data_IF_260716798104
#
_entry.id   IF_260716798104
#
_cell.length_a   1.000
_cell.length_b   1.000
_cell.length_c   1.000
_cell.angle_alpha   90.00
_cell.angle_beta   90.00
_cell.angle_gamma   90.00
#
_symmetry.space_group_name_H-M   'P 1'
#
loop_
_entity.id
_entity.type
_entity.pdbx_description
1 polymer ?
#
# COMPACT_ATOMS: atom_id res chain seq x y z
N UNK A 1 -13.57 30.90 19.46
CA UNK A 1 -12.71 29.96 19.94
C UNK A 1 -11.93 29.21 19.13
N UNK A 2 -11.69 29.26 17.59
CA UNK A 2 -11.58 28.23 16.58
C UNK A 2 -10.04 27.26 17.54
N UNK A 3 -10.12 26.02 17.63
CA UNK A 3 -8.78 25.06 18.00
C UNK A 3 -7.95 25.31 16.92
N UNK A 4 -7.06 25.40 17.50
CA UNK A 4 -5.38 25.34 16.48
C UNK A 4 -5.53 24.47 16.11
N UNK A 5 -4.74 24.08 15.17
CA UNK A 5 -4.54 22.78 13.83
C UNK A 5 -4.03 21.48 14.68
N UNK A 6 -5.41 20.75 14.58
CA UNK A 6 -4.79 19.48 14.82
C UNK A 6 -3.93 18.71 14.21
N UNK A 7 -2.33 18.98 14.70
CA UNK A 7 -1.32 17.90 13.98
C UNK A 7 -1.72 16.02 14.11
N UNK A 8 -3.01 16.28 13.63
CA UNK A 8 -3.24 14.81 13.28
C UNK A 8 -2.95 13.70 12.12
N UNK A 9 -2.18 13.99 11.51
CA UNK A 9 -1.15 13.46 10.63
C UNK A 9 -0.25 12.33 11.25
N UNK A 10 0.78 12.75 11.75
CA UNK A 10 1.71 11.45 12.42
C UNK A 10 1.10 10.48 12.90
N UNK A 11 0.30 10.68 14.52
CA UNK A 11 -0.55 9.77 15.07
C UNK A 11 -0.99 9.13 14.47
N UNK A 12 -1.86 9.56 13.67
CA UNK A 12 -2.68 8.00 12.52
C UNK A 12 -1.77 7.30 11.70
N UNK A 13 -0.56 7.89 11.12
CA UNK A 13 0.27 6.44 10.39
C UNK A 13 0.73 5.94 11.77
N UNK A 14 1.50 6.34 12.56
CA UNK A 14 1.86 5.33 13.74
C UNK A 14 0.60 4.17 14.20
N UNK A 15 -0.05 4.99 14.33
CA UNK A 15 -1.38 3.93 14.63
C UNK A 15 -1.33 2.60 13.95
N UNK A 16 -2.08 3.67 12.59
CA UNK A 16 -1.85 2.52 11.48
C UNK A 16 -0.82 1.56 11.35
N UNK A 17 0.17 1.76 11.88
CA UNK A 17 1.73 0.72 11.56
C UNK A 17 1.37 -0.30 12.73
N UNK A 18 0.90 0.43 13.93
CA UNK A 18 0.55 -0.72 15.35
C UNK A 18 -0.68 -1.57 15.43
N UNK A 19 -1.33 -0.70 14.83
CA UNK A 19 -3.02 -1.48 15.20
C UNK A 19 -3.51 -1.73 13.05
N UNK A 20 -2.93 -2.13 12.47
CA UNK A 20 -3.46 -2.68 10.75
C UNK A 20 -4.62 -3.10 10.63
N UNK A 21 -5.03 -4.27 11.19
CA UNK A 21 -6.16 -4.84 11.00
C UNK A 21 -7.33 -4.01 11.64
N UNK A 22 -7.38 -3.15 12.15
CA UNK A 22 -8.34 -1.77 12.05
C UNK A 22 -8.76 -1.26 11.37
N UNK A 23 -8.15 -0.85 10.29
CA UNK A 23 -8.41 -0.12 8.97
C UNK A 23 -8.70 -0.97 7.97
N UNK A 24 -9.35 -0.41 7.24
CA UNK A 24 -10.34 -0.26 5.93
C UNK A 24 -8.62 -0.35 4.69
N UNK A 25 -8.46 -1.21 3.75
CA UNK A 25 -7.34 -1.65 2.77
C UNK A 25 -7.32 -0.18 2.29
N UNK A 26 -8.54 -0.22 1.66
CA UNK A 26 -8.66 1.51 0.58
C UNK A 26 -8.01 3.03 1.47
N UNK A 27 -9.04 2.70 2.48
CA UNK A 27 -8.41 3.74 3.27
C UNK A 27 -7.43 4.10 3.82
N UNK A 28 -6.13 2.68 3.88
CA UNK A 28 -4.83 2.96 4.77
C UNK A 28 -4.21 3.33 3.00
N UNK A 29 -4.17 2.92 2.22
CA UNK A 29 -3.82 3.37 0.93
C UNK A 29 -4.00 4.68 0.60
N UNK A 30 -4.99 4.95 0.70
CA UNK A 30 -5.45 6.69 0.84
C UNK A 30 -4.39 7.51 1.79
N UNK A 31 -4.53 7.09 2.93
CA UNK A 31 -3.58 7.57 3.98
C UNK A 31 -2.34 7.93 3.96
N UNK A 32 -1.71 6.73 3.65
CA UNK A 32 -0.30 6.78 2.76
C UNK A 32 0.08 7.50 1.30
N UNK A 33 -1.09 7.71 0.38
CA UNK A 33 -0.83 8.64 -1.04
C UNK A 33 -0.50 9.99 -0.25
N UNK A 34 -1.69 10.48 0.42
CA UNK A 34 -1.94 11.86 1.54
C UNK A 34 -0.51 12.02 1.81
N UNK A 35 -0.16 11.34 2.93
CA UNK A 35 1.32 11.18 3.72
C UNK A 35 2.49 11.38 2.87
N UNK A 36 2.33 10.64 1.54
CA UNK A 36 3.33 11.06 0.20
C UNK A 36 3.43 11.73 -0.20
N UNK A 37 2.18 12.83 -0.80
CA UNK A 37 2.53 13.70 -1.01
C UNK A 37 2.46 15.29 -0.01
N UNK A 38 2.74 15.07 1.59
CA UNK A 38 3.14 16.06 2.54
C UNK A 38 4.19 16.03 2.60
N UNK A 39 5.07 14.95 2.13
CA UNK A 39 6.64 14.44 2.06
C UNK A 39 7.00 15.00 0.73
N UNK A 40 6.42 15.25 -0.41
CA UNK A 40 7.11 15.43 -1.58
C UNK A 40 7.12 17.06 -1.43
N UNK A 41 6.43 18.19 -1.03
CA UNK A 41 6.31 19.51 -0.24
C UNK A 41 8.04 19.79 0.00
N UNK A 42 8.32 18.96 0.89
CA UNK A 42 9.58 19.08 1.26
C UNK A 42 10.73 18.87 0.57
N UNK A 43 11.99 20.28 0.38
CA UNK A 43 12.70 19.87 -0.75
C UNK A 43 13.53 18.66 -0.85
N UNK A 44 14.12 18.39 -2.17
CA UNK A 44 15.12 17.23 -1.98
C UNK A 44 14.21 15.87 -1.68
N UNK A 45 12.85 15.57 -1.58
CA UNK A 45 12.26 14.88 -1.42
C UNK A 45 11.92 14.04 -2.90
N UNK A 46 12.14 12.38 -2.67
CA UNK A 46 11.24 12.05 -4.60
C UNK A 46 9.95 11.95 -4.43
N UNK A 47 10.13 12.49 -5.63
CA UNK A 47 8.00 12.62 -6.03
C UNK A 47 7.93 11.25 -6.56
N UNK A 48 6.59 10.97 -6.07
CA UNK A 48 5.59 9.28 -5.60
C UNK A 48 4.31 10.03 -6.95
N UNK A 49 4.49 8.41 -7.66
CA UNK A 49 3.43 8.52 -8.40
C UNK A 49 1.93 7.99 -7.65
N UNK A 50 0.88 8.38 -7.77
CA UNK A 50 0.16 7.67 -7.19
C UNK A 50 -0.24 6.53 -7.45
N UNK A 51 -0.96 5.36 -6.82
CA UNK A 51 -1.27 3.87 -6.84
C UNK A 51 -1.93 3.53 -7.89
N UNK A 52 -1.23 2.77 -8.60
CA UNK A 52 -2.27 2.35 -9.85
C UNK A 52 -2.20 2.88 -11.38
N UNK A 53 -1.43 4.33 -11.23
CA UNK A 53 -1.64 5.41 -12.38
C UNK A 53 -0.63 4.67 -13.25
N UNK A 54 0.02 5.73 -14.19
CA UNK A 54 1.05 5.02 -15.27
C UNK A 54 1.97 5.73 -14.77
N UNK A 55 3.44 4.95 -14.67
CA UNK A 55 4.07 5.30 -14.18
C UNK A 55 5.17 3.91 -13.37
N UNK A 56 6.56 4.15 -12.89
CA UNK A 56 7.16 2.88 -12.87
C UNK A 56 6.80 2.68 -11.21
N UNK A 57 5.94 1.20 -11.27
CA UNK A 57 5.74 0.97 -10.18
C UNK A 57 6.78 1.41 -8.34
N UNK A 58 8.05 1.38 -9.24
CA UNK A 58 9.14 1.64 -7.50
C UNK A 58 8.79 2.88 -7.33
N UNK A 59 8.46 3.99 -7.99
CA UNK A 59 7.55 5.10 -7.83
C UNK A 59 6.38 5.42 -6.82
N UNK A 60 5.52 4.61 -6.77
CA UNK A 60 4.59 4.28 -6.35
C UNK A 60 5.12 4.21 -4.71
N UNK A 61 4.03 5.11 -3.49
CA UNK A 61 4.18 5.45 -2.05
C UNK A 61 4.08 3.70 -1.63
N UNK A 62 3.45 3.48 -2.28
CA UNK A 62 2.96 1.96 -1.01
C UNK A 62 3.43 0.33 -2.21
N UNK A 63 3.75 -0.54 -1.65
CA UNK A 63 4.08 -1.73 -2.29
C UNK A 63 3.26 -2.83 -1.25
N UNK A 64 2.74 -3.17 -2.29
CA UNK A 64 1.59 -4.16 -1.70
C UNK A 64 2.38 -5.62 -1.89
N UNK A 65 2.31 -6.24 -0.87
CA UNK A 65 2.40 -8.02 -0.70
C UNK A 65 1.06 -9.04 -0.24
N UNK A 66 1.02 -10.07 -0.82
CA UNK A 66 0.23 -11.28 -0.22
C UNK A 66 0.63 -11.99 1.13
N UNK A 67 -0.19 -11.99 1.76
CA UNK A 67 0.04 -13.02 2.93
C UNK A 67 -0.25 -14.41 2.78
N UNK A 68 1.01 -14.88 2.50
CA UNK A 68 1.24 -16.52 2.12
C UNK A 68 0.59 -17.70 3.38
N UNK A 69 -0.58 -17.53 3.61
CA UNK A 69 -0.93 -18.26 4.41
C UNK A 69 -2.54 -19.48 3.99
N UNK A 70 -2.76 -20.09 4.95
CA UNK A 70 -3.84 -21.12 4.55
C UNK A 70 -5.20 -20.73 5.90
N UNK A 71 -4.59 -19.78 6.83
CA UNK A 71 -5.79 -19.34 7.93
C UNK A 71 -6.30 -18.43 6.85
N UNK A 72 -7.85 -18.29 7.43
CA UNK A 72 -8.74 -17.20 7.21
C UNK A 72 -8.17 -16.02 7.98
N UNK A 73 -7.87 -14.82 7.28
CA UNK A 73 -7.49 -13.54 7.94
C UNK A 73 -8.55 -13.28 8.95
N UNK A 74 -8.21 -12.45 9.44
CA UNK A 74 -9.02 -11.32 10.69
C UNK A 74 -9.55 -9.94 9.75
N UNK A 75 -8.84 -9.50 8.89
CA UNK A 75 -8.80 -8.35 8.18
C UNK A 75 -8.03 -8.41 7.04
N UNK A 76 -8.35 -7.13 5.84
CA UNK A 76 -8.42 -7.09 4.67
C UNK A 76 -6.80 -6.88 4.70
N UNK A 77 -6.15 -5.84 5.62
CA UNK A 77 -4.61 -5.89 5.96
C UNK A 77 -4.46 -6.75 7.22
N UNK A 78 -3.09 -7.24 7.02
CA UNK A 78 -2.45 -8.49 7.93
C UNK A 78 -1.47 -7.73 8.64
N UNK A 79 -0.37 -6.75 7.74
CA UNK A 79 0.65 -6.16 7.77
C UNK A 79 0.72 -4.89 7.74
N UNK A 80 1.56 -3.61 8.27
CA UNK A 80 2.18 -2.65 7.50
C UNK A 80 3.27 -2.22 8.17
N UNK A 81 4.43 -1.94 7.32
CA UNK A 81 5.73 -1.50 7.41
C UNK A 81 5.70 -0.41 6.83
N UNK A 82 6.60 0.56 7.75
CA UNK A 82 6.73 1.80 7.62
C UNK A 82 8.34 1.97 7.36
N UNK A 83 8.63 2.14 5.93
CA UNK A 83 9.68 2.69 5.88
C UNK A 83 10.44 3.77 6.16
N UNK A 84 12.26 3.41 7.31
CA UNK A 84 12.57 4.31 8.09
C UNK A 84 13.37 5.48 7.30
N UNK A 85 12.83 6.55 7.94
CA UNK A 85 13.53 7.73 7.34
C UNK A 85 15.12 7.64 6.93
N UNK A 86 15.90 7.13 8.05
CA UNK A 86 17.39 6.73 7.49
C UNK A 86 17.44 6.14 6.27
N UNK A 87 16.48 5.25 6.02
CA UNK A 87 16.66 4.12 4.32
C UNK A 87 15.96 4.75 3.57
N UNK A 88 15.80 6.20 3.59
CA UNK A 88 14.92 6.46 2.54
C UNK A 88 15.92 6.88 1.03
N UNK A 89 17.40 6.23 1.34
CA UNK A 89 17.97 6.33 -0.10
C UNK A 89 18.83 4.78 -0.39
N UNK A 90 18.25 3.89 -1.05
CA UNK A 90 18.05 4.96 -2.33
C UNK A 90 16.62 5.10 -2.51
N UNK A 91 15.70 5.72 -3.53
CA UNK A 91 14.09 6.61 -3.28
C UNK A 91 13.78 4.74 -3.93
N UNK A 92 12.60 4.83 -3.35
CA UNK A 92 11.44 3.53 -3.21
C UNK A 92 10.31 3.87 -2.20
N UNK A 93 9.44 2.93 -1.99
CA UNK A 93 7.84 3.14 -1.47
C UNK A 93 8.23 3.24 -0.60
N UNK A 94 7.24 3.75 0.32
CA UNK A 94 7.54 4.11 2.02
C UNK A 94 6.78 3.74 2.84
N UNK A 95 5.91 2.43 2.48
CA UNK A 95 5.41 1.67 3.01
C UNK A 95 5.05 0.49 2.30
N UNK A 96 5.30 -0.97 3.16
CA UNK A 96 4.97 -1.98 2.80
C UNK A 96 3.93 -2.25 3.73
N UNK A 97 2.80 -3.12 2.45
CA UNK A 97 1.55 -3.25 3.02
C UNK A 97 1.01 -4.88 2.48
N UNK A 98 0.94 -5.92 3.91
CA UNK A 98 0.54 -7.13 3.33
C UNK A 98 -0.87 -7.00 3.13
N UNK A 99 -1.55 -7.76 2.20
CA UNK A 99 -3.35 -7.67 2.34
C UNK A 99 -3.42 -9.60 2.39
N UNK A 100 -4.79 -9.76 2.36
CA UNK A 100 -5.35 -10.83 2.65
C UNK A 100 -6.29 -11.13 1.88
N UNK A 101 -6.88 -10.38 1.59
CA UNK A 101 -8.18 -10.25 0.71
C UNK A 101 -8.39 -9.98 -1.24
N UNK A 102 -6.88 -10.53 -1.57
CA UNK A 102 -6.28 -10.36 -3.20
C UNK A 102 -5.24 -10.65 -3.43
N UNK A 103 -5.17 -11.75 -4.05
CA UNK A 103 -3.49 -12.11 -4.17
C UNK A 103 -3.41 -13.27 -5.52
N UNK A 104 -2.41 -13.89 -6.08
CA UNK A 104 -1.83 -14.72 -6.29
C UNK A 104 -2.30 -15.89 -5.36
N UNK A 105 -1.47 -16.26 -4.78
CA UNK A 105 -1.06 -17.08 -3.45
C UNK A 105 -2.10 -16.48 -1.81
N UNK A 106 -1.95 -17.74 -0.95
CA UNK A 106 -2.95 -17.04 0.64
C UNK A 106 -4.43 -17.87 0.12
N UNK A 107 -5.00 -17.03 1.18
CA UNK A 107 -6.28 -17.65 1.69
C UNK A 107 -7.38 -17.49 0.40
N UNK A 108 -6.99 -16.06 -0.59
CA UNK A 108 -8.14 -16.11 -1.71
C UNK A 108 -7.62 -15.94 -2.66
N UNK A 109 -6.20 -16.73 -2.99
CA UNK A 109 -5.21 -16.95 -3.95
C UNK A 109 -6.14 -17.39 -5.25
N UNK A 110 -5.39 -16.76 -6.30
CA UNK A 110 -5.90 -17.51 -7.23
C UNK A 110 -5.82 -18.33 -8.23
N UNK A 111 -4.52 -18.90 -7.56
CA UNK A 111 -3.61 -20.05 -7.89
C UNK A 111 -3.63 -21.20 -7.03
N UNK A 112 -4.14 -22.70 -8.05
CA UNK A 112 -4.01 -23.55 -6.90
C UNK A 112 -3.35 -23.58 -5.61
N UNK A 113 -3.79 -24.24 -4.72
CA UNK A 113 -3.70 -24.14 -3.41
C UNK A 113 -2.16 -24.73 -3.08
N UNK A 114 -1.40 -25.63 -3.78
CA UNK A 114 0.01 -26.73 -3.52
C UNK A 114 0.29 -25.69 -3.82
N UNK A 115 0.25 -24.16 -4.41
CA UNK A 115 1.51 -23.15 -5.34
C UNK A 115 1.81 -22.27 -3.90
N UNK A 116 0.68 -22.19 -2.57
CA UNK A 116 0.75 -21.65 -1.48
C UNK A 116 1.92 -22.16 -0.63
N UNK A 117 1.34 -23.24 -0.64
CA UNK A 117 2.09 -24.49 0.44
C UNK A 117 3.80 -24.45 -0.32
N UNK A 118 4.01 -24.46 -1.51
CA UNK A 118 5.26 -24.53 -1.75
C UNK A 118 5.82 -23.12 -1.51
N UNK A 119 4.86 -21.97 -1.71
CA UNK A 119 5.51 -20.51 -1.10
C UNK A 119 6.22 -20.79 0.76
N UNK A 120 5.10 -21.17 1.54
CA UNK A 120 4.80 -21.38 2.71
C UNK A 120 6.07 -22.38 2.79
N UNK A 121 6.25 -23.27 2.19
CA UNK A 121 7.79 -24.37 2.54
C UNK A 121 9.00 -23.36 1.89
N UNK A 122 9.26 -22.93 0.95
CA UNK A 122 9.88 -21.60 0.46
C UNK A 122 10.79 -21.07 1.28
N UNK A 123 9.98 -20.34 2.25
CA UNK A 123 10.04 -19.27 3.23
C UNK A 123 11.14 -20.30 4.23
N UNK A 124 10.00 -21.32 4.95
CA UNK A 124 10.52 -22.03 5.63
C UNK A 124 12.25 -22.05 5.40
N UNK A 125 12.64 -22.45 4.13
CA UNK A 125 13.90 -22.78 3.70
C UNK A 125 14.27 -21.30 3.65
N UNK A 126 14.11 -20.39 3.94
CA UNK A 126 14.43 -18.99 3.91
C UNK A 126 14.93 -18.29 2.30
N UNK A 127 14.49 -19.38 1.37
CA UNK A 127 14.18 -19.11 0.03
C UNK A 127 12.60 -17.92 -0.46
N UNK A 128 13.07 -16.61 -0.64
CA UNK A 128 12.28 -15.72 -0.62
C UNK A 128 11.78 -15.24 -2.31
N UNK A 129 12.32 -16.16 -3.09
CA UNK A 129 12.82 -15.51 -4.48
C UNK A 129 11.16 -15.89 -5.55
N UNK A 130 10.36 -17.00 -5.00
CA UNK A 130 8.96 -17.37 -5.56
C UNK A 130 8.12 -16.56 -5.11
N UNK A 131 8.09 -15.83 -4.02
CA UNK A 131 7.16 -15.07 -3.13
C UNK A 131 7.26 -13.47 -4.05
N UNK A 132 8.61 -12.96 -3.96
CA UNK A 132 9.07 -11.76 -4.14
C UNK A 132 8.33 -11.76 -5.66
N UNK A 133 8.34 -13.06 -6.59
CA UNK A 133 8.41 -12.85 -8.02
C UNK A 133 6.81 -12.35 -8.53
N UNK A 134 6.07 -13.37 -7.47
CA UNK A 134 4.74 -13.38 -7.02
C UNK A 134 4.21 -12.26 -7.18
N UNK A 135 4.60 -11.56 -5.99
CA UNK A 135 4.44 -10.05 -5.25
C UNK A 135 4.77 -9.10 -6.45
N UNK A 136 5.60 -8.85 -7.56
CA UNK A 136 5.62 -7.77 -8.74
C UNK A 136 4.29 -8.37 -9.02
N UNK A 137 3.52 -9.22 -9.60
CA UNK A 137 1.74 -9.44 -10.41
C UNK A 137 1.70 -9.09 -9.48
N UNK A 138 1.31 -9.90 -8.24
CA UNK A 138 0.42 -8.87 -6.67
C UNK A 138 0.39 -7.52 -6.50
N UNK A 139 1.70 -7.03 -7.03
CA UNK A 139 1.65 -5.53 -6.49
C UNK A 139 0.75 -4.66 -7.59
N UNK A 140 0.74 -5.25 -8.57
CA UNK A 140 0.10 -4.39 -10.01
C UNK A 140 -1.07 -4.81 -9.54
N UNK A 141 -1.66 -5.63 -9.44
CA UNK A 141 -2.89 -6.24 -9.39
C UNK A 141 -3.73 -5.34 -8.85
N UNK A 142 -3.49 -5.48 -7.07
CA UNK A 142 -3.57 -4.51 -6.30
C UNK A 142 -3.73 -3.31 -6.43
N UNK A 143 -2.77 -2.62 -7.28
CA UNK A 143 -2.43 -1.19 -7.68
C UNK A 143 -3.98 -1.06 -8.46
N UNK A 144 -4.01 -1.88 -9.92
CA UNK A 144 -4.91 -1.65 -10.63
C UNK A 144 -6.66 -1.35 -9.98
N UNK A 145 -6.62 -2.33 -9.07
CA UNK A 145 -7.86 -2.70 -8.37
C UNK A 145 -8.36 -1.71 -7.61
N UNK A 146 -7.41 -0.63 -6.96
CA UNK A 146 -7.32 0.44 -6.12
C UNK A 146 -8.04 1.48 -6.70
N UNK A 147 -7.32 1.83 -8.40
CA UNK A 147 -7.34 2.95 -9.07
C UNK A 147 -8.86 2.58 -9.75
N UNK A 148 -9.25 1.25 -9.73
CA UNK A 148 -10.77 1.02 -10.09
C UNK A 148 -11.62 1.70 -9.06
N UNK A 149 -11.59 0.96 -7.92
CA UNK A 149 -12.34 1.59 -6.69
C UNK A 149 -12.23 3.03 -6.36
N UNK A 150 -11.15 3.72 -7.30
CA UNK A 150 -10.76 5.27 -6.57
C UNK A 150 -11.67 6.18 -7.41
N UNK A 151 -12.24 5.46 -8.87
CA UNK A 151 -12.43 5.83 -9.98
C UNK A 151 -14.33 6.02 -9.68
N UNK A 152 -14.68 5.00 -8.82
CA UNK A 152 -16.39 4.84 -8.85
C UNK A 152 -16.74 5.76 -7.07
N UNK A 153 -15.83 6.47 -6.76
CA UNK A 153 -16.11 7.04 -5.26
C UNK A 153 -16.28 8.90 -5.83
N UNK A 154 -17.30 9.07 -5.96
CA UNK A 154 -17.05 10.86 -6.21
C UNK A 154 -16.76 11.63 -4.97
N UNK A 155 -16.65 11.18 -3.81
CA UNK A 155 -16.18 12.27 -2.60
C UNK A 155 -14.38 11.80 -2.88
N UNK A 156 -14.33 11.29 -3.47
CA UNK A 156 -12.68 11.03 -3.33
C UNK A 156 -11.85 11.55 -4.58
N UNK A 157 -12.78 11.68 -5.44
CA UNK A 157 -11.99 11.99 -6.77
C UNK A 157 -12.23 13.54 -6.53
N UNK A 158 -13.30 14.20 -6.05
CA UNK A 158 -13.75 15.59 -6.22
C UNK A 158 -12.33 16.38 -6.02
N UNK A 159 -11.28 15.99 -4.45
CA UNK A 159 -10.29 16.46 -4.18
C UNK A 159 -9.01 16.60 -4.73
N UNK A 160 -9.25 15.83 -5.95
CA UNK A 160 -7.99 15.84 -6.34
C UNK A 160 -7.55 16.81 -7.79
N UNK A 161 -8.83 17.06 -8.42
CA UNK A 161 -8.69 18.15 -9.38
C UNK A 161 -8.12 19.33 -9.10
N UNK A 162 -6.73 19.85 -9.54
CA UNK A 162 -6.00 21.70 -9.34
C UNK A 162 -7.10 21.69 -9.79
N UNK A 163 -8.06 23.08 -9.21
CA UNK A 163 -8.90 24.14 -10.29
C UNK A 163 -8.07 24.60 -11.24
N UNK A 164 -8.53 23.81 -12.27
CA UNK A 164 -8.10 25.50 -13.43
C UNK A 164 -8.61 26.49 -13.36
N UNK A 165 -7.42 27.22 -12.59
CA UNK A 165 -8.58 28.85 -12.89
C UNK A 165 -7.60 29.12 -14.16
N UNK A 166 -9.01 29.07 -14.92
CA UNK A 166 -9.21 29.94 -15.89
C UNK A 166 -8.86 31.65 -15.71
N UNK A 167 -7.91 32.26 -16.27
CA UNK A 167 -8.20 33.50 -16.84
C UNK A 167 -8.73 33.87 -17.82
#
# INVERSE_FOLDING_TARGET
MAASGRRAGPAVIEDLARNPCRFDAFQVVRLLEMWARRREAEPDRPRFVPVGQDGPPDREPVRFRTLPSHTFPPSSICSLELRKPEEELPPGPLAQVTVSFLGLIGPNGALPHHYTSLVIERLRAKDRSLRDFLDLFNHRLISLFYRAWEKYRVRTSRRERPSHRSA
#
